data_IF_343869635034
#
_entry.id   IF_343869635034
#
_cell.length_a   1.000
_cell.length_b   1.000
_cell.length_c   1.000
_cell.angle_alpha   90.00
_cell.angle_beta   90.00
_cell.angle_gamma   90.00
#
_symmetry.space_group_name_H-M   'P 1'
#
loop_
_entity.id
_entity.type
_entity.pdbx_description
1 polymer ?
#
# COMPACT_ATOMS: atom_id res chain seq x y z
N UNK A 1 65.39 63.93 35.84
CA UNK A 1 63.77 63.60 35.23
C UNK A 1 63.73 62.94 36.58
N UNK A 2 62.86 63.42 37.73
CA UNK A 2 62.76 62.51 39.08
C UNK A 2 62.43 61.37 39.24
N UNK A 3 63.20 60.24 39.72
CA UNK A 3 63.04 59.14 39.66
C UNK A 3 61.68 58.99 40.20
N UNK A 4 60.83 59.91 40.63
CA UNK A 4 59.90 59.36 42.11
C UNK A 4 58.15 59.51 40.70
N UNK A 5 58.40 60.12 39.52
CA UNK A 5 57.56 60.65 38.34
C UNK A 5 57.32 59.14 37.46
N UNK A 6 58.58 58.52 37.56
CA UNK A 6 58.85 57.50 36.39
C UNK A 6 58.25 56.54 37.62
N UNK A 7 58.82 56.22 38.83
CA UNK A 7 57.56 55.07 39.28
C UNK A 7 56.12 55.16 40.08
N UNK A 8 55.66 56.48 39.45
CA UNK A 8 54.28 56.75 40.03
C UNK A 8 53.12 55.90 38.57
N UNK A 9 54.93 56.14 37.53
CA UNK A 9 53.91 55.88 35.93
C UNK A 9 53.80 54.46 36.16
N UNK A 10 55.21 53.69 36.61
CA UNK A 10 55.18 52.57 36.45
C UNK A 10 54.25 51.59 37.54
N UNK A 11 53.67 52.44 38.67
CA UNK A 11 52.99 51.89 39.45
C UNK A 11 51.74 51.90 38.79
N UNK A 12 50.96 52.83 38.12
CA UNK A 12 49.72 52.81 37.50
C UNK A 12 49.44 52.40 36.08
N UNK A 13 50.31 52.16 35.43
CA UNK A 13 50.34 51.07 34.59
C UNK A 13 50.34 49.56 35.23
N UNK A 14 51.18 49.10 36.10
CA UNK A 14 50.58 48.24 36.56
C UNK A 14 49.52 47.64 37.31
N UNK A 15 48.83 48.69 37.76
CA UNK A 15 47.44 48.85 38.52
C UNK A 15 46.76 48.92 37.26
N UNK A 16 46.83 49.14 36.02
CA UNK A 16 45.80 49.14 35.43
C UNK A 16 45.82 47.72 34.72
N UNK A 17 46.99 47.14 34.58
CA UNK A 17 47.28 45.91 33.95
C UNK A 17 46.59 45.31 34.76
N UNK A 18 46.21 44.99 36.26
CA UNK A 18 46.08 44.13 36.84
C UNK A 18 44.19 44.35 36.55
N UNK A 19 43.93 45.77 36.60
CA UNK A 19 42.36 46.28 36.44
C UNK A 19 41.38 45.34 34.32
N UNK A 20 42.88 45.28 33.82
CA UNK A 20 42.43 45.20 32.67
C UNK A 20 42.40 43.40 32.77
N UNK A 21 42.88 42.38 33.63
CA UNK A 21 43.50 40.91 33.87
C UNK A 21 42.30 41.02 34.90
N UNK A 22 41.73 41.22 35.60
CA UNK A 22 40.77 41.40 36.42
C UNK A 22 39.33 41.45 35.53
N UNK A 23 38.82 42.55 34.92
CA UNK A 23 38.33 43.00 33.91
C UNK A 23 37.54 41.48 33.04
N UNK A 24 38.64 41.11 32.38
CA UNK A 24 39.23 40.11 31.34
C UNK A 24 38.64 39.05 32.42
N UNK A 25 39.34 38.74 33.62
CA UNK A 25 38.61 37.18 34.40
C UNK A 25 37.15 36.91 34.50
N UNK A 26 36.93 38.71 35.07
CA UNK A 26 35.47 38.89 35.21
C UNK A 26 34.31 38.22 34.04
N UNK A 27 35.36 38.88 32.91
CA UNK A 27 34.27 39.07 31.78
C UNK A 27 34.83 37.40 31.06
N UNK A 28 35.56 36.46 31.26
CA UNK A 28 35.61 35.15 30.82
C UNK A 28 34.50 34.35 31.14
N UNK A 29 34.96 34.31 33.45
CA UNK A 29 33.90 33.78 34.39
C UNK A 29 32.42 33.85 33.82
N UNK A 30 31.89 35.14 33.39
CA UNK A 30 30.67 35.15 33.67
C UNK A 30 29.53 34.97 32.25
N UNK A 31 30.69 35.31 31.10
CA UNK A 31 30.64 35.19 29.70
C UNK A 31 30.61 33.65 29.06
N UNK A 32 31.32 33.59 30.07
CA UNK A 32 31.36 31.29 29.18
C UNK A 32 29.76 30.68 29.39
N UNK A 33 29.52 31.30 28.18
CA UNK A 33 27.74 31.01 27.69
C UNK A 33 28.12 29.14 27.14
N UNK A 34 28.20 28.23 27.95
CA UNK A 34 28.12 27.14 27.58
C UNK A 34 26.73 26.77 27.19
N UNK A 35 26.41 26.70 25.97
CA UNK A 35 25.03 26.75 24.68
C UNK A 35 24.75 25.54 24.74
N UNK A 36 23.34 25.59 25.90
CA UNK A 36 22.77 24.52 26.50
C UNK A 36 21.52 24.14 25.42
N UNK A 37 20.82 23.02 25.22
CA UNK A 37 19.83 22.03 24.17
C UNK A 37 19.08 21.28 25.52
N UNK A 38 17.54 21.09 25.18
CA UNK A 38 16.98 20.88 25.84
C UNK A 38 17.12 19.25 25.23
N UNK A 39 17.17 18.52 26.16
CA UNK A 39 17.36 16.74 25.26
C UNK A 39 15.95 16.55 25.47
N UNK A 40 15.57 15.89 24.15
CA UNK A 40 13.73 15.05 24.16
C UNK A 40 14.56 13.90 23.97
N UNK A 41 13.17 13.10 24.53
CA UNK A 41 13.09 11.97 24.15
C UNK A 41 12.22 11.85 22.77
N UNK A 42 13.17 10.27 21.52
CA UNK A 42 12.58 10.70 20.59
C UNK A 42 13.06 9.27 20.33
N UNK A 43 12.24 9.16 19.34
CA UNK A 43 12.18 7.66 18.37
C UNK A 43 13.22 7.66 16.89
N UNK A 44 13.89 7.24 17.02
CA UNK A 44 14.77 7.41 15.80
C UNK A 44 14.94 6.32 14.70
N UNK A 45 14.78 6.32 13.56
CA UNK A 45 14.30 5.64 12.85
C UNK A 45 15.76 4.84 11.97
N UNK A 46 16.99 3.89 11.92
CA UNK A 46 17.65 3.88 11.01
C UNK A 46 17.13 3.55 10.12
N UNK A 47 17.37 4.35 8.43
CA UNK A 47 16.57 3.87 7.33
C UNK A 47 17.90 3.59 6.62
N UNK A 48 17.50 3.01 5.10
CA UNK A 48 18.48 2.70 3.99
C UNK A 48 17.87 3.16 3.23
N UNK A 49 18.20 3.62 1.97
CA UNK A 49 16.79 3.84 0.76
C UNK A 49 17.79 3.24 -0.33
N UNK A 50 16.69 2.41 -1.39
CA UNK A 50 17.94 1.06 -1.90
C UNK A 50 16.44 1.07 -3.06
N UNK A 51 16.75 0.81 -4.13
CA UNK A 51 15.92 0.41 -5.30
C UNK A 51 16.31 -1.02 -5.73
N UNK A 52 14.87 -1.00 -6.17
CA UNK A 52 14.54 -2.97 -6.71
C UNK A 52 14.03 -3.56 -7.30
N UNK A 53 13.52 -4.66 -7.60
CA UNK A 53 12.72 -5.29 -8.22
C UNK A 53 11.54 -6.07 -7.26
N UNK A 54 10.07 -5.91 -7.77
CA UNK A 54 9.36 -6.84 -7.06
C UNK A 54 9.26 -7.50 -7.22
N UNK A 55 9.64 -9.09 -7.17
CA UNK A 55 9.32 -10.73 -7.88
C UNK A 55 8.13 -10.93 -7.06
N UNK A 56 6.94 -11.53 -8.16
CA UNK A 56 5.71 -12.67 -7.56
C UNK A 56 6.09 -13.26 -8.26
N UNK A 57 5.10 -14.79 -7.95
CA UNK A 57 4.86 -15.35 -8.83
C UNK A 57 3.73 -15.26 -9.92
N UNK A 58 3.66 -14.72 -11.19
CA UNK A 58 3.29 -13.96 -12.31
C UNK A 58 2.81 -15.29 -12.98
N UNK A 59 1.82 -15.36 -13.01
CA UNK A 59 1.06 -16.29 -14.57
C UNK A 59 -0.01 -14.96 -15.39
N UNK A 60 0.61 -14.92 -16.48
CA UNK A 60 0.15 -14.02 -17.54
C UNK A 60 -1.40 -14.60 -17.91
N UNK A 61 -2.34 -13.84 -17.93
CA UNK A 61 -3.96 -14.32 -18.60
C UNK A 61 -3.73 -13.47 -20.07
N UNK A 62 -4.45 -14.66 -21.05
CA UNK A 62 -4.35 -14.35 -22.45
C UNK A 62 -5.91 -14.18 -22.52
N UNK A 63 -6.70 -12.94 -23.27
CA UNK A 63 -7.49 -13.43 -23.85
C UNK A 63 -8.06 -13.50 -25.49
N UNK A 64 -8.28 -14.60 -26.05
CA UNK A 64 -8.34 -14.59 -27.76
C UNK A 64 -9.86 -13.59 -28.36
N UNK A 65 -10.64 -13.33 -27.20
CA UNK A 65 -11.78 -12.81 -27.60
C UNK A 65 -11.76 -11.33 -27.99
N UNK A 66 -11.78 -10.60 -29.13
CA UNK A 66 -11.52 -9.38 -29.82
C UNK A 66 -12.56 -8.54 -28.55
N UNK A 67 -12.23 -7.55 -29.41
CA UNK A 67 -13.11 -6.37 -28.83
C UNK A 67 -12.59 -5.45 -27.65
N UNK A 68 -14.07 -5.48 -27.05
CA UNK A 68 -13.41 -4.23 -25.37
C UNK A 68 -13.75 -5.70 -24.44
N UNK A 69 -12.59 -5.41 -23.08
CA UNK A 69 -13.01 -5.88 -22.06
C UNK A 69 -13.50 -5.48 -21.22
N UNK A 70 -14.54 -5.45 -20.11
CA UNK A 70 -14.54 -4.80 -19.07
C UNK A 70 -14.05 -5.93 -17.88
N UNK A 71 -13.36 -5.67 -16.85
CA UNK A 71 -13.11 -6.20 -15.78
C UNK A 71 -13.68 -6.14 -14.89
N UNK A 72 -14.49 -7.18 -14.10
CA UNK A 72 -15.26 -7.50 -12.84
C UNK A 72 -14.00 -7.19 -11.48
N UNK A 73 -12.89 -7.38 -11.80
CA UNK A 73 -12.14 -7.55 -10.94
C UNK A 73 -10.89 -6.06 -10.42
N UNK A 74 -11.27 -5.44 -9.82
CA UNK A 74 -10.03 -4.18 -9.81
C UNK A 74 -8.78 -4.94 -9.46
N UNK A 75 -7.62 -3.95 -9.91
CA UNK A 75 -5.96 -4.34 -9.74
C UNK A 75 -6.09 -4.45 -8.07
N UNK A 76 -5.12 -5.74 -7.66
CA UNK A 76 -5.28 -6.30 -6.37
C UNK A 76 -6.32 -6.65 -5.57
N UNK A 77 -7.64 -7.28 -6.37
CA UNK A 77 -8.65 -7.80 -6.21
C UNK A 77 -8.09 -9.67 -6.15
N UNK A 78 -8.75 -10.36 -5.20
CA UNK A 78 -8.57 -11.61 -5.16
C UNK A 78 -9.82 -12.31 -5.72
N UNK A 79 -9.31 -13.65 -6.80
CA UNK A 79 -10.05 -14.15 -7.73
C UNK A 79 -9.56 -15.60 -7.31
N UNK A 80 -10.46 -16.44 -7.22
CA UNK A 80 -10.30 -17.94 -7.25
C UNK A 80 -9.84 -18.65 -8.21
N UNK A 81 -9.17 -19.81 -8.18
CA UNK A 81 -9.37 -20.61 -9.12
C UNK A 81 -10.57 -20.80 -10.32
N UNK A 82 -10.46 -20.45 -11.83
CA UNK A 82 -11.54 -20.67 -12.84
C UNK A 82 -12.50 -19.59 -12.28
N UNK A 83 -12.60 -18.55 -11.63
CA UNK A 83 -13.39 -17.22 -11.33
C UNK A 83 -13.23 -16.53 -12.38
N UNK A 84 -14.05 -16.08 -13.03
CA UNK A 84 -13.78 -14.58 -14.14
C UNK A 84 -13.52 -13.52 -14.09
N UNK A 85 -12.45 -13.15 -14.01
CA UNK A 85 -11.96 -11.84 -14.32
C UNK A 85 -12.20 -10.35 -14.95
N UNK A 86 -12.70 -11.03 -16.36
CA UNK A 86 -13.05 -9.91 -17.29
C UNK A 86 -14.17 -10.88 -18.27
N UNK A 87 -14.86 -9.92 -19.01
CA UNK A 87 -15.69 -10.03 -19.79
C UNK A 87 -15.40 -9.54 -20.94
N UNK A 88 -15.42 -9.98 -22.12
CA UNK A 88 -15.10 -9.36 -23.58
C UNK A 88 -16.54 -8.67 -24.00
N UNK A 89 -16.82 -8.02 -25.12
CA UNK A 89 -17.94 -7.41 -25.57
C UNK A 89 -17.06 -6.59 -27.09
N UNK A 90 -18.07 -6.85 -27.86
CA UNK A 90 -17.89 -6.29 -29.24
C UNK A 90 -17.69 -4.81 -29.41
N UNK A 91 -18.27 -3.87 -28.33
CA UNK A 91 -17.98 -2.42 -28.40
C UNK A 91 -18.52 -2.09 -27.16
N UNK A 92 -17.91 -0.88 -26.58
CA UNK A 92 -18.70 0.03 -25.38
C UNK A 92 -19.68 -0.03 -24.93
N UNK A 93 -20.66 -0.19 -26.11
CA UNK A 93 -21.99 0.58 -26.27
C UNK A 93 -22.57 -0.89 -25.69
N UNK A 94 -21.88 -2.34 -26.28
CA UNK A 94 -22.40 -3.51 -25.73
C UNK A 94 -22.40 -4.02 -24.53
N UNK A 95 -21.14 -3.74 -24.20
CA UNK A 95 -20.83 -3.41 -22.58
C UNK A 95 -22.04 -2.87 -21.20
N UNK A 96 -21.99 -1.42 -21.84
CA UNK A 96 -22.83 -0.85 -21.11
C UNK A 96 -24.07 -1.26 -21.23
N UNK A 97 -25.26 -1.89 -22.48
CA UNK A 97 -26.29 -2.36 -22.42
C UNK A 97 -26.55 -3.77 -21.52
N UNK A 98 -25.26 -4.69 -21.53
CA UNK A 98 -25.34 -6.03 -20.58
C UNK A 98 -24.80 -5.77 -19.14
N UNK A 99 -24.37 -4.59 -19.37
CA UNK A 99 -24.09 -3.96 -17.39
C UNK A 99 -25.47 -3.51 -17.29
N UNK A 100 -26.18 -2.28 -17.90
CA UNK A 100 -27.69 -1.69 -17.80
C UNK A 100 -28.56 -3.57 -17.10
N UNK A 101 -28.50 -4.19 -18.08
CA UNK A 101 -29.28 -5.42 -17.74
C UNK A 101 -28.95 -6.35 -16.72
N UNK A 102 -27.44 -6.73 -16.12
CA UNK A 102 -27.29 -7.31 -14.80
C UNK A 102 -27.66 -6.44 -13.61
N UNK A 103 -27.62 -5.21 -13.91
CA UNK A 103 -28.03 -4.43 -13.01
C UNK A 103 -29.80 -4.46 -12.46
N UNK A 104 -30.16 -4.45 -13.64
CA UNK A 104 -31.90 -4.21 -13.23
C UNK A 104 -32.17 -5.89 -13.18
N UNK A 105 -31.97 -6.56 -13.64
CA UNK A 105 -32.20 -8.34 -13.61
C UNK A 105 -31.22 -8.36 -11.99
N UNK A 106 -30.40 -7.85 -11.69
CA UNK A 106 -30.64 -8.06 -10.21
C UNK A 106 -31.53 -7.18 -9.05
N UNK A 107 -31.75 -6.38 -9.19
CA UNK A 107 -32.78 -5.37 -8.64
C UNK A 107 -33.71 -6.23 -8.46
N UNK A 108 -34.30 -6.77 -9.82
CA UNK A 108 -35.64 -7.69 -10.13
C UNK A 108 -35.43 -8.59 -8.65
N UNK A 109 -34.81 -9.60 -9.17
CA UNK A 109 -34.67 -10.83 -8.68
C UNK A 109 -34.99 -10.57 -7.25
N UNK A 110 -34.01 -9.39 -6.34
CA UNK A 110 -34.13 -8.71 -5.08
C UNK A 110 -35.36 -8.80 -4.66
N UNK A 111 -36.22 -7.64 -5.57
CA UNK A 111 -38.10 -7.13 -5.19
C UNK A 111 -38.95 -8.44 -5.11
N UNK A 112 -38.76 -9.61 -6.37
CA UNK A 112 -39.13 -10.74 -6.05
C UNK A 112 -39.40 -11.70 -5.28
N UNK A 113 -38.06 -11.70 -4.79
CA UNK A 113 -37.70 -12.43 -3.45
C UNK A 113 -38.34 -12.08 -2.38
N UNK A 114 -38.27 -10.62 -1.91
CA UNK A 114 -39.03 -10.07 -1.16
C UNK A 114 -40.79 -10.16 -1.28
N UNK A 115 -41.25 -9.69 -2.59
CA UNK A 115 -42.44 -10.28 -2.83
C UNK A 115 -42.99 -11.48 -2.48
N UNK A 116 -42.06 -12.68 -2.46
CA UNK A 116 -42.55 -14.04 -2.65
C UNK A 116 -42.46 -14.21 -0.45
N UNK A 117 -41.55 -13.34 -0.07
CA UNK A 117 -41.27 -13.99 1.39
C UNK A 117 -42.69 -12.92 2.52
N UNK A 118 -43.24 -11.58 1.50
CA UNK A 118 -44.16 -10.50 2.50
C UNK A 118 -45.41 -11.55 2.70
N UNK A 119 -45.28 -12.87 2.71
CA UNK A 119 -46.67 -13.14 3.18
C UNK A 119 -45.96 -13.82 4.31
N UNK A 120 -45.38 -14.03 5.26
CA UNK A 120 -44.71 -14.38 6.66
C UNK A 120 -43.64 -13.35 7.68
N UNK A 121 -44.53 -11.89 7.35
CA UNK A 121 -43.55 -11.03 7.70
C UNK A 121 -43.98 -10.45 9.42
N UNK A 122 -45.13 -11.13 9.74
CA UNK A 122 -45.36 -10.48 11.01
C UNK A 122 -44.58 -11.27 12.43
N UNK A 123 -43.45 -11.65 12.12
CA UNK A 123 -42.97 -12.17 13.23
C UNK A 123 -41.42 -11.60 13.51
N UNK A 124 -40.88 -10.69 13.10
CA UNK A 124 -39.47 -10.11 12.66
C UNK A 124 -39.21 -8.74 12.90
N UNK A 125 -40.08 -8.21 13.39
CA UNK A 125 -39.79 -6.63 13.20
C UNK A 125 -38.43 -6.19 14.02
N UNK A 126 -38.75 -6.69 15.51
CA UNK A 126 -37.55 -6.49 16.07
C UNK A 126 -36.20 -7.06 15.56
N UNK A 127 -35.78 -7.91 15.12
CA UNK A 127 -34.59 -8.63 14.62
C UNK A 127 -34.20 -7.94 13.26
N UNK A 128 -35.07 -7.19 12.91
CA UNK A 128 -34.86 -6.45 11.25
C UNK A 128 -34.44 -5.40 11.63
N UNK A 129 -34.52 -4.66 12.62
CA UNK A 129 -33.93 -3.30 13.08
C UNK A 129 -32.42 -3.67 13.69
N UNK A 130 -32.04 -4.83 14.30
CA UNK A 130 -30.83 -5.71 14.50
C UNK A 130 -29.88 -5.95 13.49
N UNK A 131 -30.65 -6.58 12.27
CA UNK A 131 -29.65 -6.92 10.90
C UNK A 131 -29.62 -5.84 10.05
N UNK A 132 -30.18 -4.53 10.05
CA UNK A 132 -30.36 -2.93 9.63
C UNK A 132 -29.06 -2.75 10.21
N UNK A 133 -28.53 -2.34 11.41
CA UNK A 133 -27.76 -1.57 12.21
C UNK A 133 -26.67 -2.17 12.06
N UNK A 134 -25.93 -3.63 12.23
CA UNK A 134 -25.54 -4.55 11.66
C UNK A 134 -24.71 -4.58 10.86
N UNK A 135 -25.70 -4.47 9.70
CA UNK A 135 -25.79 -4.48 7.91
C UNK A 135 -25.26 -3.00 7.70
N UNK A 136 -25.38 -1.97 8.60
CA UNK A 136 -24.54 -0.96 8.00
C UNK A 136 -23.37 -0.99 8.93
N UNK A 137 -22.75 -1.29 10.15
CA UNK A 137 -22.13 -1.05 10.82
C UNK A 137 -21.15 -1.88 9.68
N UNK A 138 -21.18 -3.08 9.05
CA UNK A 138 -20.49 -4.05 8.13
C UNK A 138 -20.29 -2.69 6.56
N UNK A 139 -21.22 -1.90 6.26
CA UNK A 139 -21.07 -1.21 5.47
C UNK A 139 -20.07 -0.12 5.47
N UNK A 140 -20.46 0.58 6.43
CA UNK A 140 -19.20 1.15 7.08
C UNK A 140 -17.76 1.01 7.35
N UNK A 141 -17.59 -0.12 7.98
CA UNK A 141 -15.93 -1.00 8.52
C UNK A 141 -15.82 -1.40 6.76
N UNK A 142 -16.69 -1.74 5.69
CA UNK A 142 -15.82 -2.28 4.55
C UNK A 142 -15.26 -0.33 4.18
N UNK A 143 -15.83 0.09 4.16
CA UNK A 143 -15.42 1.95 3.79
C UNK A 143 -14.09 1.98 4.13
N UNK A 144 -14.07 1.37 5.49
CA UNK A 144 -12.77 2.35 6.38
C UNK A 144 -11.45 1.50 6.22
N UNK A 145 -11.69 -0.05 5.62
CA UNK A 145 -10.37 -0.77 4.81
C UNK A 145 -10.04 -0.49 3.86
N UNK A 146 -10.39 0.57 3.10
CA UNK A 146 -10.09 1.20 2.22
C UNK A 146 -9.52 1.02 0.88
N UNK A 147 -9.88 -0.26 0.16
CA UNK A 147 -10.12 -0.84 -1.03
C UNK A 147 -10.99 -2.11 -1.17
N UNK A 148 -12.49 -2.35 -0.59
CA UNK A 148 -13.39 -3.43 -0.29
C UNK A 148 -14.17 -2.59 -1.63
N UNK A 149 -14.70 -3.65 -2.28
CA UNK A 149 -15.86 -3.90 -3.05
C UNK A 149 -17.03 -3.98 -2.23
N UNK A 150 -17.83 -2.55 -2.27
CA UNK A 150 -19.26 -2.52 -1.11
C UNK A 150 -20.44 -2.92 -1.75
N UNK A 151 -20.43 -3.06 -3.02
CA UNK A 151 -21.49 -3.81 -3.79
C UNK A 151 -22.98 -4.68 -2.96
N UNK A 152 -21.80 -5.47 -2.57
CA UNK A 152 -22.81 -6.75 -2.00
C UNK A 152 -23.33 -6.49 -0.72
N UNK A 153 -22.57 -5.92 -0.25
CA UNK A 153 -23.19 -4.91 1.29
C UNK A 153 -23.99 -3.78 1.11
N UNK A 154 -23.87 -2.96 0.22
CA UNK A 154 -24.53 -2.44 0.01
C UNK A 154 -26.30 -2.97 -0.67
N UNK A 155 -25.71 -4.16 -1.51
CA UNK A 155 -27.13 -4.47 -1.90
C UNK A 155 -27.76 -5.33 -0.51
N UNK A 156 -27.18 -5.97 0.19
CA UNK A 156 -28.14 -6.59 1.25
C UNK A 156 -28.28 -4.79 2.06
N UNK A 157 -27.82 -4.34 2.55
CA UNK A 157 -28.40 -3.41 3.25
C UNK A 157 -29.88 -2.43 2.40
N UNK A 158 -29.83 -2.26 1.10
CA UNK A 158 -31.06 -2.06 0.70
C UNK A 158 -32.42 -3.16 0.39
N UNK A 159 -31.42 -4.59 0.30
CA UNK A 159 -32.80 -5.62 0.72
C UNK A 159 -33.69 -5.45 2.22
N UNK A 160 -32.62 -5.49 3.03
CA UNK A 160 -33.18 -5.21 4.63
C UNK A 160 -33.74 -3.77 4.83
N UNK A 161 -33.78 -2.74 3.88
CA UNK A 161 -34.60 -1.59 4.18
C UNK A 161 -35.69 -1.81 3.39
N UNK A 162 -35.97 -2.27 2.31
CA UNK A 162 -37.22 -2.66 1.42
C UNK A 162 -38.11 -4.01 2.42
N UNK A 163 -37.43 -4.53 3.15
CA UNK A 163 -38.25 -5.46 3.75
C UNK A 163 -38.69 -4.94 4.87
N UNK A 164 -37.86 -4.16 5.89
CA UNK A 164 -38.66 -3.26 6.58
C UNK A 164 -39.55 -2.00 5.77
N UNK A 165 -40.04 -1.36 4.91
CA UNK A 165 -40.74 -0.68 4.33
C UNK A 165 -42.31 -1.51 4.37
N UNK A 166 -41.72 -2.76 4.30
CA UNK A 166 -42.75 -3.80 3.83
C UNK A 166 -43.48 -4.11 5.27
N UNK A 167 -43.01 -4.24 6.13
CA UNK A 167 -43.00 -4.97 7.18
C UNK A 167 -43.87 -4.00 8.31
N UNK A 168 -43.01 -2.58 8.21
CA UNK A 168 -44.00 -1.21 8.85
C UNK A 168 -45.15 -0.82 8.06
N UNK A 169 -45.47 -1.79 6.71
CA UNK A 169 -46.92 -1.51 6.39
C UNK A 169 -46.84 0.07 5.42
N UNK A 170 -45.94 0.94 5.29
CA UNK A 170 -45.38 2.23 4.24
C UNK A 170 -45.43 1.61 2.71
N UNK A 171 -45.62 0.34 2.88
CA UNK A 171 -45.21 -0.23 1.36
C UNK A 171 -46.38 -1.11 1.64
N UNK A 172 -47.23 -1.35 0.63
CA UNK A 172 -48.01 -2.62 0.23
C UNK A 172 -47.23 -3.62 -0.70
N UNK A 173 -46.66 -4.20 -1.32
CA UNK A 173 -45.76 -4.30 -2.49
C UNK A 173 -45.22 -3.33 -3.19
N UNK A 174 -44.10 -4.81 -4.14
CA UNK A 174 -43.68 -3.35 -4.88
C UNK A 174 -43.66 -3.85 -6.68
N UNK A 175 -44.92 -4.40 -6.64
CA UNK A 175 -45.36 -4.59 -8.00
C UNK A 175 -45.45 -4.05 -8.96
N UNK A 176 -45.54 -2.53 -8.51
CA UNK A 176 -45.60 -1.56 -9.64
C UNK A 176 -44.01 -1.06 -9.89
N UNK A 177 -43.01 -0.98 -9.19
CA UNK A 177 -41.26 -1.26 -9.28
C UNK A 177 -40.95 -2.46 -10.66
N UNK A 178 -41.01 -3.65 -9.86
CA UNK A 178 -41.05 -5.10 -10.74
C UNK A 178 -41.36 -4.59 -12.23
N UNK A 179 -42.89 -4.23 -12.57
CA UNK A 179 -43.26 -3.91 -13.56
C UNK A 179 -42.37 -3.05 -14.50
N UNK A 180 -42.01 -1.75 -13.59
CA UNK A 180 -41.19 -0.71 -14.82
C UNK A 180 -39.48 -1.28 -14.88
N UNK A 181 -39.69 -2.14 -14.33
CA UNK A 181 -38.13 -2.97 -14.35
C UNK A 181 -38.21 -3.99 -15.66
N UNK A 182 -39.44 -4.62 -15.75
CA UNK A 182 -39.41 -5.61 -16.59
C UNK A 182 -39.74 -5.05 -17.71
N UNK A 183 -40.44 -3.21 -18.07
CA UNK A 183 -40.55 -2.81 -19.21
C UNK A 183 -39.12 -2.47 -19.61
N UNK A 184 -38.31 -1.99 -18.57
CA UNK A 184 -37.01 -1.15 -18.95
C UNK A 184 -35.81 -2.55 -19.17
N UNK A 185 -36.27 -3.57 -19.00
CA UNK A 185 -35.40 -5.10 -19.86
C UNK A 185 -36.02 -5.36 -20.69
N UNK A 186 -37.45 -5.46 -20.92
CA UNK A 186 -38.18 -5.66 -22.38
C UNK A 186 -37.31 -4.08 -23.37
N UNK A 187 -37.69 -3.41 -23.28
CA UNK A 187 -37.02 -2.25 -23.82
C UNK A 187 -35.55 -2.57 -24.39
N UNK A 188 -34.52 -2.47 -23.33
CA UNK A 188 -33.43 -2.81 -23.74
C UNK A 188 -33.05 -4.10 -24.90
N UNK A 189 -33.60 -5.09 -24.32
CA UNK A 189 -33.71 -6.12 -25.20
C UNK A 189 -34.05 -6.42 -26.62
N UNK A 190 -35.10 -5.80 -26.70
CA UNK A 190 -35.79 -5.04 -28.17
C UNK A 190 -34.43 -4.26 -29.18
N UNK A 191 -33.79 -3.76 -28.01
CA UNK A 191 -33.76 -1.66 -29.06
C UNK A 191 -32.04 -2.61 -29.44
N UNK A 192 -31.31 -3.41 -28.29
CA UNK A 192 -29.95 -3.97 -28.94
C UNK A 192 -29.73 -5.51 -27.47
N UNK A 193 -29.35 -6.27 -28.19
CA UNK A 193 -29.20 -7.15 -27.04
C UNK A 193 -27.75 -7.31 -26.46
N UNK A 194 -26.79 -6.54 -26.85
CA UNK A 194 -25.52 -6.35 -26.40
C UNK A 194 -24.80 -7.78 -26.71
N UNK A 195 -23.94 -8.03 -27.45
CA UNK A 195 -23.12 -8.98 -27.90
C UNK A 195 -21.93 -9.07 -27.28
N UNK A 196 -21.99 -10.71 -26.07
CA UNK A 196 -20.74 -10.99 -25.12
C UNK A 196 -19.68 -11.72 -26.44
N UNK A 197 -18.56 -11.66 -26.34
CA UNK A 197 -17.56 -12.71 -26.74
C UNK A 197 -16.60 -13.06 -26.60
N UNK A 198 -16.70 -13.33 -25.28
CA UNK A 198 -16.51 -14.33 -23.89
C UNK A 198 -16.28 -13.79 -23.18
N UNK A 199 -15.57 -14.85 -22.22
CA UNK A 199 -14.70 -14.63 -20.76
C UNK A 199 -13.51 -14.67 -20.63
N UNK A 200 -12.77 -13.96 -19.60
CA UNK A 200 -11.37 -14.10 -19.47
C UNK A 200 -11.35 -14.99 -17.58
N UNK A 201 -10.80 -16.07 -17.26
CA UNK A 201 -10.79 -16.84 -16.54
C UNK A 201 -9.42 -16.80 -16.20
N UNK A 202 -9.32 -16.69 -14.19
CA UNK A 202 -8.07 -17.15 -14.25
C UNK A 202 -7.39 -18.82 -13.50
N UNK A 203 -6.75 -18.79 -14.38
CA UNK A 203 -6.14 -20.27 -14.29
C UNK A 203 -5.86 -20.95 -12.92
N UNK A 204 -5.12 -19.68 -12.03
CA UNK A 204 -5.23 -20.15 -10.70
C UNK A 204 -5.48 -19.04 -9.74
N UNK A 205 -5.89 -19.32 -8.35
CA UNK A 205 -6.36 -18.37 -7.38
C UNK A 205 -5.24 -17.75 -6.97
N UNK A 206 -5.54 -16.48 -6.74
CA UNK A 206 -4.43 -15.22 -6.56
C UNK A 206 -5.00 -14.06 -6.73
N UNK A 207 -3.84 -12.57 -6.65
CA UNK A 207 -4.80 -11.58 -6.70
C UNK A 207 -4.48 -11.30 -8.62
N UNK A 208 -5.47 -10.08 -8.63
CA UNK A 208 -5.37 -9.67 -10.39
C UNK A 208 -4.61 -8.72 -10.43
N UNK A 209 -4.06 -7.99 -11.36
CA UNK A 209 -3.71 -7.53 -11.95
C UNK A 209 -3.79 -6.96 -13.62
N UNK A 210 -4.26 -6.08 -14.31
CA UNK A 210 -4.56 -5.61 -15.71
C UNK A 210 -3.41 -4.89 -16.14
N UNK A 211 -2.14 -4.88 -15.49
CA UNK A 211 -1.15 -4.19 -16.15
C UNK A 211 0.22 -5.50 -16.62
N UNK A 212 0.52 -5.75 -17.56
CA UNK A 212 1.70 -6.36 -17.62
C UNK A 212 2.87 -5.71 -18.42
N UNK A 213 3.89 -5.70 -17.88
CA UNK A 213 5.39 -4.90 -18.00
C UNK A 213 6.50 -5.48 -19.03
N UNK A 214 6.55 -7.08 -19.09
CA UNK A 214 7.15 -7.83 -19.98
C UNK A 214 8.80 -8.57 -18.82
N UNK A 215 8.05 -8.26 -17.46
CA UNK A 215 9.39 -8.65 -16.37
C UNK A 215 8.10 -9.78 -15.52
N UNK A 216 6.75 -10.63 -16.40
CA UNK A 216 6.28 -11.89 -15.51
C UNK A 216 7.46 -12.79 -15.26
N UNK A 217 8.44 -12.89 -16.52
CA UNK A 217 9.08 -14.15 -16.88
C UNK A 217 10.92 -13.63 -16.55
N UNK A 218 10.80 -12.28 -16.14
CA UNK A 218 12.33 -12.30 -16.10
C UNK A 218 13.14 -12.71 -15.07
N UNK A 219 12.69 -13.04 -13.63
CA UNK A 219 12.88 -13.60 -12.66
C UNK A 219 11.69 -14.92 -12.15
N UNK A 220 12.77 -16.12 -11.75
CA UNK A 220 12.07 -17.20 -11.45
C UNK A 220 11.95 -16.75 -10.26
N UNK A 221 10.35 -17.11 -9.49
CA UNK A 221 9.90 -16.87 -7.87
C UNK A 221 10.93 -17.88 -7.16
N UNK A 222 10.24 -19.17 -7.59
CA UNK A 222 11.24 -20.30 -6.84
C UNK A 222 12.59 -20.34 -6.68
N UNK A 223 13.44 -19.32 -7.60
CA UNK A 223 15.25 -19.52 -7.62
C UNK A 223 15.13 -17.91 -7.07
N UNK A 224 14.74 -17.23 -6.62
CA UNK A 224 14.77 -15.65 -6.29
C UNK A 224 15.96 -15.36 -5.28
N UNK A 225 15.69 -16.65 -4.35
CA UNK A 225 16.74 -16.76 -2.72
C UNK A 225 18.76 -16.56 -3.46
N UNK A 226 18.45 -17.04 -4.97
CA UNK A 226 19.59 -17.60 -5.25
C UNK A 226 20.75 -16.58 -6.24
N UNK A 227 19.84 -15.61 -6.68
CA UNK A 227 19.57 -13.77 -7.49
C UNK A 227 20.77 -13.44 -7.06
N UNK A 228 22.01 -13.27 -8.11
CA UNK A 228 22.89 -12.78 -7.72
C UNK A 228 22.53 -10.78 -8.20
N UNK A 229 23.99 -9.96 -8.05
CA UNK A 229 23.68 -8.34 -8.03
C UNK A 229 23.64 -8.33 -9.49
N UNK A 230 24.49 -8.92 -10.18
CA UNK A 230 24.72 -9.04 -12.00
C UNK A 230 23.79 -9.36 -12.31
N UNK A 231 22.92 -9.97 -12.10
CA UNK A 231 21.35 -10.81 -12.54
C UNK A 231 21.06 -10.05 -13.10
N UNK A 232 20.53 -8.83 -11.30
CA UNK A 232 19.35 -7.79 -11.29
C UNK A 232 19.93 -6.65 -12.18
N UNK A 233 21.34 -6.56 -12.85
CA UNK A 233 21.64 -5.40 -13.24
C UNK A 233 21.26 -5.44 -14.60
N UNK A 234 21.34 -6.74 -15.74
CA UNK A 234 21.03 -7.27 -16.31
C UNK A 234 19.83 -7.29 -17.15
N UNK A 235 18.90 -7.32 -16.32
CA UNK A 235 17.15 -7.71 -16.31
C UNK A 235 16.92 -6.94 -17.26
N UNK A 236 16.11 -7.58 -18.44
CA UNK A 236 15.41 -6.51 -19.25
C UNK A 236 13.73 -6.79 -19.84
N UNK A 237 13.00 -6.32 -20.04
CA UNK A 237 11.77 -6.65 -20.30
C UNK A 237 11.72 -7.64 -21.71
N UNK A 238 10.98 -8.58 -21.19
CA UNK A 238 10.62 -9.50 -22.61
C UNK A 238 8.89 -8.40 -23.71
N UNK A 239 9.35 -8.58 -24.52
CA UNK A 239 7.92 -8.51 -25.53
C UNK A 239 6.91 -8.95 -24.96
N UNK A 240 5.59 -8.58 -24.34
CA UNK A 240 4.24 -8.92 -24.08
C UNK A 240 3.57 -9.36 -25.24
N UNK A 241 2.94 -10.31 -25.55
CA UNK A 241 2.11 -10.67 -26.79
C UNK A 241 0.86 -9.89 -26.54
N UNK A 242 0.09 -9.20 -27.51
CA UNK A 242 -1.25 -8.48 -27.38
C UNK A 242 -2.34 -9.32 -27.05
N UNK A 243 -2.37 -10.22 -27.15
CA UNK A 243 -3.56 -11.15 -26.49
C UNK A 243 -3.37 -11.18 -24.84
N UNK A 244 -2.31 -10.87 -24.16
CA UNK A 244 -2.22 -10.78 -22.80
C UNK A 244 -3.02 -9.75 -22.38
N UNK A 245 -3.99 -9.81 -21.01
CA UNK A 245 -4.85 -9.07 -20.46
C UNK A 245 -4.53 -8.77 -19.38
N UNK A 246 -3.61 -9.18 -18.50
CA UNK A 246 -3.12 -8.81 -17.58
C UNK A 246 -2.34 -10.16 -16.57
N UNK A 247 -2.27 -10.19 -15.71
CA UNK A 247 -1.53 -11.20 -14.76
C UNK A 247 -2.43 -11.99 -13.38
N UNK A 248 -1.98 -12.84 -12.96
CA UNK A 248 -2.35 -13.42 -11.50
C UNK A 248 -0.99 -13.48 -10.92
N UNK A 249 -1.32 -12.86 -9.72
CA UNK A 249 -0.10 -12.97 -8.73
C UNK A 249 -0.99 -14.19 -8.00
N UNK A 250 0.13 -15.57 -7.99
CA UNK A 250 -0.89 -16.71 -7.46
C UNK A 250 -0.47 -16.55 -6.29
N UNK A 251 0.67 -15.78 -5.50
CA UNK A 251 0.96 -16.68 -4.09
C UNK A 251 0.82 -14.90 -3.11
N UNK A 252 0.78 -15.01 -1.95
CA UNK A 252 0.57 -13.82 -1.48
C UNK A 252 2.15 -13.42 -0.65
N UNK A 253 2.70 -14.06 -0.62
CA UNK A 253 4.20 -13.47 -0.23
C UNK A 253 4.51 -13.76 -1.54
N UNK A 254 5.66 -12.28 -1.32
CA UNK A 254 6.47 -11.95 -3.05
C UNK A 254 7.60 -11.61 -1.69
N UNK A 255 8.87 -11.37 -3.39
CA UNK A 255 10.00 -10.44 -2.79
C UNK A 255 10.71 -8.69 -3.17
N UNK A 256 10.82 -8.57 -2.46
CA UNK A 256 11.76 -7.17 -2.87
C UNK A 256 13.64 -7.68 -2.89
N UNK A 257 13.58 -6.92 -4.31
CA UNK A 257 15.14 -7.72 -4.45
C UNK A 257 16.10 -6.33 -4.92
N UNK A 258 16.92 -6.18 -4.43
CA UNK A 258 18.05 -4.64 -4.39
C UNK A 258 19.73 -4.90 -4.78
N UNK A 259 19.81 -4.45 -5.91
CA UNK A 259 21.43 -4.21 -5.59
C UNK A 259 21.64 -3.47 -4.73
N UNK A 260 22.56 -4.19 -3.88
CA UNK A 260 22.80 -3.04 -2.73
C UNK A 260 24.45 -2.98 -2.59
N UNK A 261 25.40 -1.68 -2.33
CA UNK A 261 26.49 -1.80 -1.89
C UNK A 261 27.19 -2.73 -0.98
N UNK A 262 28.41 -2.78 -0.44
CA UNK A 262 28.99 -3.27 0.51
C UNK A 262 28.75 -2.58 1.60
N UNK A 263 28.86 -1.33 1.43
CA UNK A 263 28.71 -0.93 3.29
C UNK A 263 27.08 -0.78 3.35
N UNK A 264 25.69 -0.92 2.48
CA UNK A 264 24.25 -1.75 2.92
C UNK A 264 23.91 -2.46 3.43
N UNK A 265 24.83 -3.40 2.16
CA UNK A 265 24.98 -5.13 2.86
C UNK A 265 25.67 -5.45 4.00
N UNK A 266 26.25 -4.37 4.82
CA UNK A 266 26.87 -5.30 5.85
C UNK A 266 25.86 -4.65 7.36
N UNK A 267 24.94 -3.24 7.08
CA UNK A 267 23.98 -2.99 7.84
C UNK A 267 23.02 -3.98 8.22
N UNK A 268 22.50 -4.92 7.14
CA UNK A 268 21.37 -5.53 6.71
C UNK A 268 22.18 -7.00 7.35
N UNK A 269 20.89 -7.96 8.02
CA UNK A 269 21.08 -9.20 8.62
C UNK A 269 20.38 -10.16 7.93
N UNK A 270 20.83 -11.72 8.05
CA UNK A 270 19.64 -12.55 7.40
C UNK A 270 18.95 -12.85 8.55
N UNK A 271 17.41 -13.20 8.29
CA UNK A 271 16.43 -13.47 9.56
C UNK A 271 16.14 -12.49 10.38
N UNK A 272 16.98 -11.09 9.97
CA UNK A 272 15.92 -10.03 10.97
C UNK A 272 14.94 -9.07 9.81
N UNK A 273 13.37 -9.32 10.95
CA UNK A 273 12.47 -8.24 10.46
C UNK A 273 12.58 -6.85 10.41
N UNK A 274 12.44 -6.10 9.53
CA UNK A 274 12.49 -4.84 8.63
C UNK A 274 11.36 -4.55 8.26
N UNK A 275 10.69 -2.93 8.26
CA UNK A 275 9.85 -2.07 7.95
C UNK A 275 10.55 -1.65 6.11
N UNK A 276 9.80 -1.58 5.29
CA UNK A 276 9.82 -1.96 3.92
C UNK A 276 8.48 -0.33 3.61
N UNK A 277 8.91 0.65 3.25
CA UNK A 277 8.43 1.69 2.59
C UNK A 277 8.37 2.05 1.21
N UNK A 278 7.43 2.18 0.52
CA UNK A 278 7.72 3.03 -0.83
C UNK A 278 7.01 3.97 -1.23
N UNK A 279 7.79 5.07 -0.76
CA UNK A 279 7.07 6.39 -0.99
C UNK A 279 6.65 7.11 -1.94
N UNK A 280 7.01 6.15 -3.05
CA UNK A 280 6.21 6.55 -4.15
C UNK A 280 5.02 5.95 -4.43
N UNK A 281 4.44 4.97 -3.86
CA UNK A 281 3.44 4.22 -3.77
C UNK A 281 2.48 4.09 -2.99
N UNK A 282 2.90 4.66 -2.19
CA UNK A 282 2.16 4.48 -0.56
C UNK A 282 3.02 4.74 0.58
N UNK A 283 1.90 5.83 1.38
CA UNK A 283 2.41 6.00 2.26
C UNK A 283 2.65 5.03 3.78
N UNK A 284 1.98 4.03 3.67
CA UNK A 284 1.93 3.22 4.26
C UNK A 284 3.41 2.29 4.52
N UNK A 285 3.66 1.51 5.31
CA UNK A 285 4.94 0.67 5.97
C UNK A 285 4.79 -0.97 5.65
N UNK A 286 5.21 -1.61 5.08
CA UNK A 286 4.90 -3.12 4.88
C UNK A 286 6.15 -4.02 5.93
N UNK A 287 5.55 -4.82 6.70
CA UNK A 287 6.29 -5.96 7.25
C UNK A 287 7.25 -6.60 6.02
N UNK A 288 8.61 -7.06 6.62
CA UNK A 288 9.55 -8.00 5.61
C UNK A 288 10.49 -8.16 6.16
N UNK A 289 10.92 -9.35 5.84
CA UNK A 289 12.39 -10.62 6.30
C UNK A 289 13.41 -10.16 5.55
N UNK A 290 14.08 -10.31 6.07
CA UNK A 290 15.40 -9.86 4.93
C UNK A 290 15.85 -11.80 5.05
N UNK A 291 15.62 -12.30 3.95
CA UNK A 291 15.42 -13.75 4.03
C UNK A 291 16.82 -14.09 3.24
N UNK A 292 18.01 -13.36 2.32
CA UNK A 292 19.06 -13.35 2.06
C UNK A 292 19.92 -12.26 1.32
N UNK A 293 21.21 -12.31 1.72
CA UNK A 293 22.28 -11.32 1.16
C UNK A 293 23.03 -12.29 0.36
N UNK A 294 22.80 -11.91 -0.75
CA UNK A 294 24.12 -13.00 -1.56
C UNK A 294 25.03 -11.86 -2.21
N UNK A 295 26.09 -12.36 -2.08
CA UNK A 295 27.72 -11.55 -2.18
C UNK A 295 28.71 -12.28 -2.44
N UNK A 296 29.69 -11.95 -3.41
CA UNK A 296 31.00 -12.61 -3.84
C UNK A 296 31.44 -12.42 -2.60
N UNK A 297 32.21 -11.33 -2.10
CA UNK A 297 33.11 -11.01 -1.13
C UNK A 297 32.26 -10.00 -0.03
N UNK A 298 32.73 -9.37 1.13
CA UNK A 298 32.98 -9.20 2.02
C UNK A 298 32.61 -7.39 1.49
N UNK A 299 33.55 -7.39 0.25
CA UNK A 299 33.76 -6.02 -0.20
C UNK A 299 33.11 -5.59 -1.39
N UNK A 300 32.44 -6.61 -2.14
CA UNK A 300 31.51 -6.71 -3.45
C UNK A 300 29.88 -6.37 -3.29
N UNK A 301 29.94 -5.42 -3.95
CA UNK A 301 28.30 -5.52 -4.33
C UNK A 301 27.48 -6.73 -3.84
N UNK A 302 26.07 -6.51 -3.70
CA UNK A 302 25.48 -7.61 -3.18
C UNK A 302 23.68 -7.62 -3.32
N UNK A 303 22.91 -8.88 -3.99
CA UNK A 303 21.78 -8.68 -3.88
C UNK A 303 20.85 -8.75 -2.47
N UNK A 304 19.98 -7.77 -2.35
CA UNK A 304 19.33 -8.22 -0.52
C UNK A 304 18.27 -8.66 -0.81
N UNK A 305 17.52 -9.63 -0.40
CA UNK A 305 16.50 -10.18 -0.52
C UNK A 305 15.54 -10.15 0.29
N UNK A 306 14.45 -9.60 0.34
CA UNK A 306 13.18 -9.14 1.70
C UNK A 306 12.14 -10.06 0.88
N UNK A 307 11.57 -10.63 1.68
CA UNK A 307 10.33 -11.22 1.35
C UNK A 307 9.65 -10.51 2.50
N UNK A 308 7.87 -9.85 1.80
CA UNK A 308 7.25 -9.15 2.15
C UNK A 308 5.52 -10.19 2.53
N UNK A 309 4.58 -9.80 3.47
CA UNK A 309 4.05 -10.65 3.50
C UNK A 309 2.36 -9.49 3.21
N UNK A 310 2.37 -8.88 2.51
CA UNK A 310 1.62 -7.92 2.42
C UNK A 310 1.23 -7.50 0.98
N UNK A 311 0.16 -7.54 0.67
CA UNK A 311 -0.78 -7.60 -0.96
C UNK A 311 -1.84 -6.86 -1.12
N UNK A 312 -1.59 -5.22 -1.66
CA UNK A 312 -2.79 -4.71 -1.60
C UNK A 312 -2.32 -3.91 -3.53
N UNK A 313 -3.95 -3.03 -4.03
CA UNK A 313 -4.06 -2.30 -5.03
C UNK A 313 -2.81 -1.46 -5.20
N UNK A 314 -1.98 -1.03 -4.61
CA UNK A 314 -1.00 0.18 -4.72
C UNK A 314 0.17 -0.58 -5.04
N UNK A 315 0.67 -1.87 -4.45
CA UNK A 315 1.73 -2.69 -4.46
C UNK A 315 1.58 -3.91 -5.23
N UNK A 316 0.37 -4.19 -5.59
CA UNK A 316 0.08 -5.33 -7.25
C UNK A 316 0.87 -5.35 -8.07
N UNK A 317 0.79 -3.38 -8.38
CA UNK A 317 1.49 -3.17 -9.97
C UNK A 317 3.35 -2.93 -9.61
N UNK A 318 3.74 -2.25 -8.66
CA UNK A 318 4.79 -2.42 -8.36
C UNK A 318 6.10 -3.36 -9.46
N UNK A 319 6.83 -2.77 -9.99
CA UNK A 319 7.72 -3.49 -10.69
C UNK A 319 9.34 -2.82 -10.47
N UNK A 320 9.37 -1.82 -9.92
CA UNK A 320 10.83 -1.45 -9.67
C UNK A 320 10.87 -0.19 -9.31
N UNK A 321 10.74 0.15 -7.76
CA UNK A 321 10.62 0.80 -7.05
C UNK A 321 11.53 1.20 -6.14
N UNK A 322 11.76 2.79 -5.53
CA UNK A 322 12.81 2.99 -4.37
C UNK A 322 11.73 2.82 -3.44
N UNK A 323 12.71 2.00 -2.29
CA UNK A 323 11.92 1.88 -1.05
C UNK A 323 12.42 2.61 -0.07
N UNK A 324 12.07 2.87 1.21
CA UNK A 324 12.91 2.96 2.27
C UNK A 324 12.87 1.92 3.47
N UNK A 325 13.86 1.21 3.45
CA UNK A 325 14.07 -0.14 4.23
C UNK A 325 14.53 0.68 5.81
N UNK A 326 13.14 0.66 7.05
CA UNK A 326 13.39 0.94 8.36
C UNK A 326 14.56 -1.06 8.80
N UNK A 327 15.99 -0.50 9.40
CA UNK A 327 16.48 -1.57 9.85
C UNK A 327 16.46 -1.66 11.24
N UNK A 328 16.67 -0.57 12.29
CA UNK A 328 16.60 -0.41 13.55
C UNK A 328 15.91 1.05 13.77
N UNK A 329 15.35 0.86 14.97
CA UNK A 329 14.17 1.69 15.54
C UNK A 329 15.39 2.14 16.69
N UNK A 330 15.74 3.13 17.20
CA UNK A 330 16.10 3.79 18.47
C UNK A 330 15.03 4.29 19.45
N UNK A 331 14.63 3.85 20.43
CA UNK A 331 14.07 5.02 21.67
C UNK A 331 15.14 5.39 22.33
N UNK A 332 15.16 6.35 22.87
CA UNK A 332 15.83 7.35 23.73
C UNK A 332 15.77 9.18 23.63
N UNK A 333 17.12 9.38 24.54
CA UNK A 333 16.96 10.86 24.83
C UNK A 333 18.06 11.17 23.28
N UNK A 334 17.62 12.27 22.49
CA UNK A 334 18.25 12.86 20.84
C UNK A 334 18.74 13.89 21.97
N UNK A 335 20.17 13.93 21.54
CA UNK A 335 21.29 14.83 21.94
C UNK A 335 21.59 15.22 21.11
N UNK A 336 22.33 16.54 20.83
CA UNK A 336 22.93 17.34 19.77
C UNK A 336 24.90 16.82 19.32
N UNK A 337 25.16 16.46 18.44
CA UNK A 337 26.18 15.70 18.46
C UNK A 337 27.59 16.15 18.32
N UNK A 338 26.86 17.93 18.31
CA UNK A 338 28.55 19.14 18.93
C UNK A 338 28.28 18.65 20.48
N UNK A 339 27.67 18.16 21.27
CA UNK A 339 27.65 18.27 22.56
C UNK A 339 28.05 16.65 22.82
N UNK A 340 28.63 15.92 22.08
CA UNK A 340 29.31 14.72 22.40
C UNK A 340 30.72 14.70 21.94
N UNK A 341 31.01 14.68 23.38
CA UNK A 341 32.86 14.38 23.20
C UNK A 341 33.53 12.84 23.80
N UNK A 342 33.91 12.22 22.75
CA UNK A 342 34.52 11.50 23.35
C UNK A 342 36.18 11.52 23.87
N UNK A 343 36.36 10.85 25.28
CA UNK A 343 37.26 10.56 25.89
C UNK A 343 38.56 9.79 24.92
N UNK A 344 39.83 10.41 25.32
CA UNK A 344 40.70 10.04 24.45
C UNK A 344 41.33 8.85 24.97
N UNK A 345 40.94 7.94 25.11
CA UNK A 345 41.70 6.34 25.73
C UNK A 345 43.18 6.65 25.52
N UNK A 346 43.83 6.80 26.27
CA UNK A 346 45.91 6.98 26.43
C UNK A 346 46.17 5.57 26.17
#
# INVERSE_FOLDING_TARGET
>A
MNSLWLKRIATMAVAAFIFIFVGYQIYHANFAHEKTEIALYKTVNQTITVSGYAVRKETQLTSNSGGVLQYDIPDGGRVDKDGVVAHAYKSVADAGILQKKKELTEELKSLQELANEGSSADASAENLDFMLSDQLLNVISDFKDGNVDVSDSRQKLLYLMNKKQLADGKIKNFSARISTLQKQLSALSSTRNGEELGKVVAGNSGYFSSKTDGYESAFNYDEVRELSPEKLKSVKPAAVAKNVVGKICSQFNWYFVCPVSAATAAKLKPDTSVKINFPFVSSKSINATVVQINQKTKNSDAAAIFECNAMDSALINIRHETAKVTVNTYKGIQISQQSVHFEKVR
#
